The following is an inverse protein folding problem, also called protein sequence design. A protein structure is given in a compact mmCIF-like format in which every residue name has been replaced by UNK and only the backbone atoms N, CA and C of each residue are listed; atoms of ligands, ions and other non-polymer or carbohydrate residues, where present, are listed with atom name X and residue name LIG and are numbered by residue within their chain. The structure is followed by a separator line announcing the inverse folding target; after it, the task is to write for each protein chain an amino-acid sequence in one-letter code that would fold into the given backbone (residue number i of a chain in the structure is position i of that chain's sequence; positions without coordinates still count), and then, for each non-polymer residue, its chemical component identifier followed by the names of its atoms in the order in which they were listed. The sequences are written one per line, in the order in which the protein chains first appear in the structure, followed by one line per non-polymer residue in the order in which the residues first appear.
data_IF_671007073015
#
_entry.id   IF_671007073015
#
_cell.length_a   1.000
_cell.length_b   1.000
_cell.length_c   1.000
_cell.angle_alpha   90.00
_cell.angle_beta   90.00
_cell.angle_gamma   90.00
#
_symmetry.space_group_name_H-M   'P 1'
#
loop_
_entity.id
_entity.type
_entity.pdbx_description
1 polymer ?
#
# COMPACT_ATOMS: atom_id res chain seq x y z
N UNK A 1 67.58 -1.91 2.04
CA UNK A 1 68.66 -2.80 0.96
C UNK A 1 67.86 -4.20 0.53
N UNK A 2 67.96 -5.30 2.01
CA UNK A 2 67.46 -6.65 1.69
C UNK A 2 65.81 -6.61 1.14
N UNK A 3 64.78 -5.70 2.04
CA UNK A 3 63.60 -5.78 1.52
C UNK A 3 62.94 -5.32 0.33
N UNK A 4 64.10 -4.66 -0.27
CA UNK A 4 64.35 -4.29 -1.76
C UNK A 4 64.55 -5.20 -2.53
N UNK A 5 64.95 -5.92 -2.95
CA UNK A 5 65.74 -6.79 -3.27
C UNK A 5 64.73 -8.45 -3.26
N UNK A 6 63.94 -8.40 -2.01
CA UNK A 6 62.70 -9.52 -1.65
C UNK A 6 61.90 -9.60 -2.39
N UNK A 7 61.38 -8.11 -2.59
CA UNK A 7 60.25 -7.94 -2.84
C UNK A 7 60.34 -7.89 -4.78
N UNK A 8 61.41 -7.38 -5.24
CA UNK A 8 61.97 -7.73 -6.81
C UNK A 8 62.09 -9.22 -7.00
N UNK A 9 62.71 -9.87 -5.75
CA UNK A 9 62.79 -11.87 -6.28
C UNK A 9 60.99 -12.27 -6.33
N UNK A 10 60.65 -11.89 -5.50
CA UNK A 10 59.13 -12.26 -5.18
C UNK A 10 58.13 -11.53 -6.34
N UNK A 11 58.77 -10.50 -7.05
CA UNK A 11 58.31 -10.21 -8.24
C UNK A 11 58.82 -10.97 -9.61
N UNK A 12 60.14 -11.48 -9.84
CA UNK A 12 60.86 -12.04 -10.92
C UNK A 12 59.88 -13.51 -11.01
N UNK A 13 59.43 -14.16 -9.34
CA UNK A 13 59.10 -15.43 -9.63
C UNK A 13 57.94 -15.58 -9.80
N UNK A 14 56.96 -14.34 -9.93
CA UNK A 14 55.88 -14.14 -10.39
C UNK A 14 55.77 -14.45 -12.32
N UNK A 15 56.87 -13.29 -12.66
CA UNK A 15 57.16 -13.45 -14.17
C UNK A 15 57.46 -14.79 -14.59
N UNK A 16 58.49 -16.04 -13.59
CA UNK A 16 58.63 -16.95 -14.11
C UNK A 16 57.44 -17.99 -13.84
N UNK A 17 56.54 -17.78 -13.72
CA UNK A 17 55.54 -18.90 -13.53
C UNK A 17 54.70 -19.41 -14.48
N UNK A 18 54.86 -21.12 -14.35
CA UNK A 18 54.67 -21.89 -15.75
C UNK A 18 53.60 -20.97 -16.93
N UNK A 19 53.60 -21.61 -17.86
CA UNK A 19 52.26 -21.00 -18.70
C UNK A 19 51.21 -21.31 -18.36
N UNK A 20 50.56 -22.18 -17.19
CA UNK A 20 49.49 -22.57 -16.92
C UNK A 20 49.03 -22.08 -16.04
N UNK A 21 50.02 -21.42 -14.91
CA UNK A 21 49.63 -20.28 -14.15
C UNK A 21 49.48 -19.23 -14.48
N UNK A 22 50.20 -18.50 -15.79
CA UNK A 22 49.71 -17.28 -16.17
C UNK A 22 48.13 -17.08 -17.02
N UNK A 23 47.94 -18.27 -17.40
CA UNK A 23 46.72 -18.62 -17.92
C UNK A 23 45.70 -18.86 -17.13
N UNK A 24 45.87 -19.02 -15.59
CA UNK A 24 44.97 -19.46 -14.87
C UNK A 24 44.85 -17.46 -14.04
N UNK A 25 45.95 -16.78 -13.79
CA UNK A 25 46.11 -15.77 -13.77
C UNK A 25 44.95 -14.25 -14.91
N UNK A 26 45.29 -14.65 -15.65
CA UNK A 26 44.55 -13.75 -17.03
C UNK A 26 43.26 -14.55 -16.89
N UNK A 27 42.38 -15.84 -16.57
CA UNK A 27 41.27 -16.59 -16.55
C UNK A 27 40.43 -15.78 -15.54
N UNK A 28 41.24 -15.51 -14.26
CA UNK A 28 40.94 -14.95 -13.21
C UNK A 28 40.61 -13.50 -12.84
N UNK A 29 41.31 -12.55 -13.97
CA UNK A 29 41.08 -11.55 -14.60
C UNK A 29 39.79 -11.15 -15.36
N UNK A 30 39.54 -12.02 -16.12
CA UNK A 30 38.78 -12.16 -17.21
C UNK A 30 37.16 -12.29 -16.89
N UNK A 31 37.41 -12.98 -15.98
CA UNK A 31 36.28 -13.44 -14.94
C UNK A 31 35.69 -12.45 -14.03
N UNK A 32 37.13 -11.88 -13.28
CA UNK A 32 36.30 -10.55 -12.52
C UNK A 32 36.14 -9.74 -13.35
N UNK A 33 36.45 -9.01 -14.40
CA UNK A 33 36.39 -7.91 -14.76
C UNK A 33 34.64 -8.20 -15.51
N UNK A 34 34.80 -9.22 -16.67
CA UNK A 34 33.07 -9.53 -16.38
C UNK A 34 32.35 -9.57 -15.75
N UNK A 35 32.38 -9.93 -14.51
CA UNK A 35 31.50 -10.08 -12.91
C UNK A 35 31.02 -8.62 -12.65
N UNK A 36 32.07 -7.43 -13.09
CA UNK A 36 32.37 -6.31 -12.75
C UNK A 36 31.04 -5.57 -13.50
N UNK A 37 31.39 -5.82 -14.79
CA UNK A 37 30.59 -5.16 -15.75
C UNK A 37 28.90 -5.90 -15.80
N UNK A 38 28.91 -7.37 -15.22
CA UNK A 38 27.49 -7.42 -15.21
C UNK A 38 26.97 -6.64 -14.27
N UNK A 39 27.80 -6.67 -12.96
CA UNK A 39 26.95 -6.00 -11.67
C UNK A 39 26.67 -4.58 -12.20
N UNK A 40 27.30 -4.00 -12.51
CA UNK A 40 26.72 -2.11 -13.39
C UNK A 40 25.53 -2.48 -14.09
N UNK A 41 25.60 -3.69 -15.16
CA UNK A 41 24.84 -3.44 -16.26
C UNK A 41 22.90 -3.89 -15.07
N UNK A 42 23.43 -4.95 -14.41
CA UNK A 42 22.37 -5.30 -13.86
C UNK A 42 21.77 -4.60 -12.59
N UNK A 43 22.54 -4.04 -12.40
CA UNK A 43 22.21 -2.43 -11.40
C UNK A 43 21.58 -1.23 -12.35
N UNK A 44 21.69 -1.05 -13.21
CA UNK A 44 21.49 0.27 -14.14
C UNK A 44 19.75 -0.68 -14.38
N UNK A 45 19.49 -1.80 -14.86
CA UNK A 45 18.29 -2.43 -15.09
C UNK A 45 17.60 -1.99 -13.56
N UNK A 46 18.05 -2.50 -12.61
CA UNK A 46 17.31 -2.64 -11.15
C UNK A 46 16.74 -0.85 -10.90
N UNK A 47 17.86 -0.17 -11.07
CA UNK A 47 17.29 1.44 -11.11
C UNK A 47 16.28 1.70 -12.09
N UNK A 48 16.24 1.53 -12.97
CA UNK A 48 15.17 1.65 -14.03
C UNK A 48 14.00 1.60 -14.05
N UNK A 49 13.88 0.37 -13.43
CA UNK A 49 12.49 -0.25 -12.41
C UNK A 49 11.77 0.55 -11.15
N UNK A 50 13.34 0.26 -10.48
CA UNK A 50 12.50 1.32 -8.70
C UNK A 50 12.11 2.23 -9.50
N UNK A 51 12.98 3.21 -10.17
CA UNK A 51 12.16 4.13 -10.55
C UNK A 51 10.86 4.33 -11.40
N UNK A 52 10.93 3.36 -11.93
CA UNK A 52 9.06 3.26 -12.96
C UNK A 52 8.14 2.63 -11.61
N UNK A 53 8.67 2.13 -10.84
CA UNK A 53 7.75 1.94 -9.20
C UNK A 53 7.57 2.80 -8.74
N UNK A 54 8.80 3.64 -8.29
CA UNK A 54 8.76 4.90 -7.61
C UNK A 54 7.88 5.58 -8.14
N UNK A 55 7.77 6.20 -9.65
CA UNK A 55 6.67 6.94 -9.89
C UNK A 55 5.38 6.17 -9.95
N UNK A 56 4.99 4.80 -10.17
CA UNK A 56 3.36 4.10 -9.78
C UNK A 56 3.31 4.50 -8.39
N UNK A 57 4.12 4.73 -7.06
CA UNK A 57 3.73 4.64 -6.03
C UNK A 57 3.65 6.25 -5.67
N UNK A 58 4.03 7.17 -6.09
CA UNK A 58 4.03 8.64 -6.18
C UNK A 58 2.47 9.03 -7.35
N UNK A 59 2.05 8.39 -8.14
CA UNK A 59 0.78 9.03 -8.78
C UNK A 59 -0.43 7.80 -7.60
N UNK A 60 -0.23 6.87 -6.82
CA UNK A 60 -0.96 6.37 -6.39
C UNK A 60 -1.66 7.31 -5.06
N UNK A 61 -0.80 7.64 -4.35
CA UNK A 61 -0.15 8.79 -3.62
C UNK A 61 -0.54 10.25 -3.62
N UNK A 62 -0.75 10.43 -4.50
CA UNK A 62 -1.41 11.73 -4.96
C UNK A 62 -2.68 11.37 -5.25
N UNK A 63 -3.57 10.38 -5.56
CA UNK A 63 -4.75 9.51 -5.72
C UNK A 63 -5.65 9.12 -4.35
N UNK A 64 -4.64 9.33 -3.12
CA UNK A 64 -5.18 9.10 -2.00
C UNK A 64 -5.14 7.60 -1.62
N UNK A 65 -4.53 6.82 -2.72
CA UNK A 65 -4.43 5.32 -2.51
C UNK A 65 -3.22 4.82 -1.79
N UNK A 66 -3.73 4.01 -0.92
CA UNK A 66 -2.26 3.31 -0.12
C UNK A 66 -2.06 2.13 -0.62
N UNK A 67 -0.22 2.26 -0.46
CA UNK A 67 0.58 1.53 -0.55
C UNK A 67 0.64 0.16 -0.07
N UNK A 68 0.45 -0.98 -1.07
CA UNK A 68 1.19 -2.26 -0.75
C UNK A 68 2.10 -2.62 -0.20
N UNK A 69 2.37 -3.56 1.20
CA UNK A 69 3.01 -3.27 1.91
C UNK A 69 4.53 -3.82 1.23
N UNK A 70 3.93 -5.24 0.35
CA UNK A 70 5.11 -5.58 -0.69
C UNK A 70 6.28 -4.69 -1.27
N UNK A 71 5.31 -3.77 -1.78
CA UNK A 71 5.83 -2.60 -2.92
C UNK A 71 7.38 -1.71 -1.93
N UNK A 72 6.23 -1.59 -0.89
CA UNK A 72 7.32 -0.43 -0.28
C UNK A 72 8.85 -1.30 0.58
N UNK A 73 8.11 -2.65 1.14
CA UNK A 73 9.27 -3.39 1.50
C UNK A 73 10.14 -3.49 0.22
N UNK A 74 10.06 -3.91 -0.80
CA UNK A 74 10.53 -3.93 -2.11
C UNK A 74 11.90 -2.90 -2.19
N UNK A 75 10.87 -1.55 -2.32
CA UNK A 75 11.66 -0.50 -2.52
C UNK A 75 12.71 0.01 -1.71
N UNK A 76 12.60 -0.67 -0.30
CA UNK A 76 13.62 0.25 0.78
C UNK A 76 14.84 -1.36 0.33
N UNK A 77 14.58 -2.41 0.04
CA UNK A 77 15.43 -3.88 -0.53
C UNK A 77 16.47 -3.04 -1.85
N UNK A 78 15.54 -2.66 -2.78
CA UNK A 78 16.26 -2.48 -4.02
C UNK A 78 16.94 -1.28 -3.74
N UNK A 79 16.92 0.08 -3.00
CA UNK A 79 17.84 1.11 -2.89
C UNK A 79 18.93 0.76 -1.97
N UNK A 80 18.92 -0.37 -0.58
CA UNK A 80 20.13 -0.89 -0.06
C UNK A 80 20.69 -1.38 -1.01
N UNK A 81 20.14 -2.92 -1.96
CA UNK A 81 21.54 -2.96 -2.88
C UNK A 81 21.79 -2.17 -3.88
N UNK A 82 21.06 -1.47 -4.48
CA UNK A 82 22.04 -0.78 -5.47
C UNK A 82 22.95 0.31 -4.81
N UNK A 83 22.45 0.95 -3.64
CA UNK A 83 23.66 1.70 -2.71
C UNK A 83 25.03 0.64 -2.14
N UNK A 84 24.67 -0.36 -2.41
CA UNK A 84 25.49 -1.61 -1.96
C UNK A 84 26.29 -1.67 -3.41
N UNK A 85 25.90 -1.96 -4.21
CA UNK A 85 26.50 -2.39 -5.57
C UNK A 85 27.28 -0.82 -6.03
N UNK A 86 26.57 0.30 -5.47
CA UNK A 86 27.33 1.49 -6.31
C UNK A 86 28.81 2.20 -5.41
N UNK A 87 28.37 1.33 -4.26
CA UNK A 87 29.96 1.76 -3.48
C UNK A 87 30.82 0.79 -3.66
N UNK A 88 30.55 -0.23 -4.18
CA UNK A 88 31.41 -1.47 -4.70
C UNK A 88 32.20 -1.29 -5.84
N UNK A 89 31.46 -0.88 -7.07
CA UNK A 89 31.89 -0.35 -7.98
C UNK A 89 32.68 0.76 -7.83
N UNK A 90 32.68 2.10 -6.67
CA UNK A 90 33.32 2.74 -6.62
C UNK A 90 34.83 3.05 -5.80
N UNK A 91 34.89 2.16 -4.92
CA UNK A 91 35.97 1.52 -4.17
C UNK A 91 36.59 0.60 -5.10
N UNK A 92 36.48 -0.32 -6.30
CA UNK A 92 37.26 -0.71 -6.72
C UNK A 92 37.45 0.37 -8.12
N UNK A 93 36.91 0.87 -8.82
CA UNK A 93 37.36 2.39 -9.30
C UNK A 93 38.28 3.07 -8.57
N UNK A 94 38.57 3.22 -7.80
CA UNK A 94 39.68 4.44 -6.51
C UNK A 94 40.59 3.25 -6.48
N UNK A 95 40.34 1.91 -5.96
CA UNK A 95 41.51 1.08 -5.50
C UNK A 95 42.36 0.98 -6.47
N UNK A 96 41.94 0.69 -8.62
CA UNK A 96 42.18 0.74 -9.68
C UNK A 96 43.11 1.86 -10.10
N UNK A 97 42.60 3.37 -9.90
CA UNK A 97 43.42 4.45 -9.55
C UNK A 97 45.03 4.80 -8.90
N UNK A 98 44.70 3.83 -7.89
CA UNK A 98 45.85 3.49 -6.68
C UNK A 98 46.92 2.99 -6.98
N UNK A 99 46.80 1.97 -7.43
CA UNK A 99 47.52 0.88 -8.21
C UNK A 99 48.78 1.44 -9.60
N UNK A 100 49.69 1.90 -9.24
CA UNK A 100 50.44 2.60 -10.05
C UNK A 100 50.75 1.46 -11.26
N UNK A 101 50.45 1.85 -12.48
CA UNK A 101 50.71 1.32 -13.72
C UNK A 101 50.72 -0.56 -13.39
N UNK A 102 49.84 -1.17 -13.31
CA UNK A 102 49.49 -2.64 -13.06
C UNK A 102 50.45 -3.20 -12.61
N UNK A 103 51.26 -3.29 -11.56
CA UNK A 103 51.65 -4.43 -11.49
C UNK A 103 51.72 -5.25 -10.24
N UNK A 104 50.60 -5.28 -9.40
CA UNK A 104 50.12 -6.14 -8.55
C UNK A 104 48.60 -6.33 -8.25
N UNK A 105 47.87 -7.27 -8.81
CA UNK A 105 47.10 -7.59 -7.75
C UNK A 105 47.03 -8.97 -6.79
N UNK A 106 46.51 -8.83 -5.79
CA UNK A 106 46.39 -10.12 -4.49
C UNK A 106 45.22 -11.10 -5.43
N UNK A 107 46.00 -12.08 -6.24
CA UNK A 107 44.86 -12.94 -6.81
C UNK A 107 43.78 -13.49 -5.77
N UNK A 108 43.82 -13.67 -4.68
CA UNK A 108 43.22 -14.18 -2.96
C UNK A 108 41.92 -12.81 -3.47
N UNK A 109 42.23 -11.47 -3.06
CA UNK A 109 41.81 -10.45 -3.12
C UNK A 109 40.72 -10.32 -4.39
N UNK A 110 41.29 -10.87 -5.64
CA UNK A 110 40.54 -10.27 -7.12
C UNK A 110 39.37 -11.23 -7.10
N UNK A 111 39.80 -12.73 -6.21
CA UNK A 111 38.62 -13.96 -6.15
C UNK A 111 37.58 -13.39 -5.14
N UNK A 112 38.13 -13.14 -4.34
CA UNK A 112 36.95 -12.20 -3.22
C UNK A 112 36.12 -11.53 -3.34
N UNK A 113 36.96 -10.75 -4.32
CA UNK A 113 35.58 -9.17 -5.04
C UNK A 113 34.93 -10.19 -5.75
N UNK A 114 35.15 -10.66 -6.71
CA UNK A 114 34.52 -11.40 -8.09
C UNK A 114 33.37 -12.68 -7.36
N UNK A 115 33.32 -12.82 -6.35
CA UNK A 115 32.26 -13.67 -5.53
C UNK A 115 31.49 -12.85 -4.81
N UNK A 116 31.63 -11.72 -4.26
CA UNK A 116 30.65 -10.50 -3.75
C UNK A 116 30.08 -9.99 -5.05
N UNK A 117 30.53 -9.64 -5.84
CA UNK A 117 30.23 -9.07 -7.07
C UNK A 117 29.41 -10.12 -7.69
N UNK A 118 29.60 -11.13 -7.77
CA UNK A 118 28.31 -12.23 -8.14
C UNK A 118 27.00 -12.26 -7.22
N UNK A 119 27.61 -12.24 -5.76
CA UNK A 119 26.53 -12.85 -5.31
C UNK A 119 25.59 -11.27 -5.08
N UNK A 120 26.11 -10.09 -4.62
CA UNK A 120 25.11 -8.75 -5.24
C UNK A 120 24.31 -8.65 -6.89
N UNK A 121 24.89 -8.89 -7.58
CA UNK A 121 24.28 -9.61 -8.66
C UNK A 121 23.62 -10.31 -8.91
N UNK A 122 23.38 -11.85 -8.08
CA UNK A 122 22.42 -12.47 -7.83
C UNK A 122 20.99 -12.11 -7.23
N UNK A 123 21.52 -11.10 -5.99
CA UNK A 123 20.67 -10.29 -5.49
C UNK A 123 19.75 -9.23 -6.32
N UNK A 124 20.68 -8.61 -7.25
CA UNK A 124 20.03 -7.73 -7.97
C UNK A 124 19.08 -8.24 -8.97
N UNK A 125 19.03 -9.64 -9.26
CA UNK A 125 18.70 -10.12 -10.66
C UNK A 125 16.97 -11.02 -9.59
N UNK A 126 17.13 -10.99 -8.70
CA UNK A 126 16.29 -11.99 -7.60
C UNK A 126 15.22 -11.02 -7.35
N UNK A 127 15.71 -9.62 -6.56
CA UNK A 127 14.97 -8.24 -6.75
C UNK A 127 14.41 -7.96 -8.62
N UNK A 128 14.82 -7.82 -9.34
CA UNK A 128 14.61 -7.61 -10.51
C UNK A 128 13.53 -8.91 -11.43
N UNK A 129 13.64 -9.97 -10.41
CA UNK A 129 12.23 -11.17 -11.21
C UNK A 129 11.22 -10.65 -10.19
N UNK A 130 11.27 -10.05 -8.81
CA UNK A 130 9.94 -10.23 -7.73
C UNK A 130 9.09 -8.96 -7.96
N UNK A 131 9.95 -7.80 -8.89
CA UNK A 131 9.45 -6.51 -9.78
C UNK A 131 8.24 -7.01 -10.83
N UNK A 132 8.36 -8.10 -11.55
CA UNK A 132 7.93 -8.34 -12.88
C UNK A 132 6.10 -8.82 -12.02
N UNK A 133 6.05 -9.06 -10.90
CA UNK A 133 4.83 -9.71 -10.43
C UNK A 133 3.91 -8.39 -9.75
N UNK A 134 4.66 -7.23 -9.66
CA UNK A 134 3.78 -6.27 -9.20
C UNK A 134 2.45 -5.68 -10.51
N UNK A 135 1.81 -6.26 -10.63
CA UNK A 135 0.22 -5.49 -11.53
C UNK A 135 -0.06 -4.66 -10.91
N UNK A 136 -0.43 -4.59 -9.26
CA UNK A 136 -1.24 -3.90 -8.45
C UNK A 136 0.18 -3.42 -7.29
N UNK A 137 0.10 -1.61 -7.69
CA UNK A 137 0.59 -1.66 -6.08
C UNK A 137 0.31 -0.26 -5.40
N UNK A 138 -0.68 -0.35 -5.49
CA UNK A 138 -2.07 0.56 -4.77
C UNK A 138 -3.31 -0.23 -4.33
N UNK A 139 -3.93 0.10 -3.61
CA UNK A 139 -5.28 0.21 -3.41
C UNK A 139 -6.20 1.57 -3.03
N UNK A 140 -6.99 0.97 -3.42
CA UNK A 140 -8.02 2.81 -3.51
C UNK A 140 -8.57 2.24 -1.73
N UNK A 141 -8.27 3.54 -0.95
CA UNK A 141 -8.80 3.20 0.28
C UNK A 141 -10.10 4.41 0.42
N UNK A 142 -11.20 3.77 1.01
CA UNK A 142 -12.19 4.85 1.10
C UNK A 142 -11.87 5.68 1.86
N UNK A 143 -12.11 7.16 1.15
CA UNK A 143 -12.37 8.01 1.75
C UNK A 143 -12.69 8.32 3.87
N UNK A 144 -12.26 8.48 4.69
CA UNK A 144 -13.19 8.90 5.75
C UNK A 144 -13.89 10.06 5.49
N UNK A 145 -15.26 10.33 5.69
CA UNK A 145 -15.96 11.99 5.86
C UNK A 145 -15.45 12.60 6.80
N UNK A 146 -14.96 13.85 6.73
CA UNK A 146 -14.91 14.77 7.67
C UNK A 146 -16.00 15.15 8.92
N UNK A 147 -16.90 14.76 8.90
CA UNK A 147 -17.87 14.68 9.53
C UNK A 147 -17.93 13.43 10.74
N UNK A 148 -17.40 12.54 10.46
CA UNK A 148 -17.10 11.37 11.38
C UNK A 148 -15.76 11.90 12.28
N UNK A 149 -14.91 12.68 12.00
CA UNK A 149 -13.36 13.31 12.41
C UNK A 149 -13.90 14.36 13.83
N UNK A 150 -14.71 15.24 13.70
CA UNK A 150 -14.90 16.21 14.53
C UNK A 150 -16.41 16.64 14.89
N UNK A 151 -16.93 16.96 16.23
CA UNK A 151 -18.08 16.98 16.55
C UNK A 151 -18.22 18.76 16.26
N UNK A 152 -17.41 19.34 15.84
CA UNK A 152 -17.52 21.11 15.60
C UNK A 152 -19.05 21.12 15.13
N UNK A 153 -19.53 22.13 15.87
CA UNK A 153 -20.74 22.52 15.47
C UNK A 153 -21.89 22.07 17.30
N UNK A 154 -21.07 20.56 17.41
CA UNK A 154 -22.32 19.88 18.59
C UNK A 154 -22.33 20.26 20.12
N UNK A 155 -23.70 20.79 20.50
CA UNK A 155 -23.42 20.94 21.32
C UNK A 155 -24.18 19.91 22.54
N UNK A 156 -23.42 19.86 23.70
CA UNK A 156 -24.26 18.35 24.12
C UNK A 156 -25.12 18.91 25.73
N UNK A 157 -26.78 19.23 25.25
CA UNK A 157 -27.49 19.30 26.51
C UNK A 157 -27.56 17.97 26.76
N UNK A 158 -28.40 18.07 27.83
CA UNK A 158 -28.63 16.66 28.56
C UNK A 158 -29.94 15.92 27.54
N UNK A 159 -30.85 16.28 27.45
CA UNK A 159 -31.74 15.71 26.52
C UNK A 159 -31.15 15.38 25.67
N UNK A 160 -29.99 16.07 24.38
CA UNK A 160 -29.48 15.32 23.18
C UNK A 160 -28.89 13.84 23.71
N UNK A 161 -27.80 14.00 24.80
CA UNK A 161 -27.45 12.94 25.19
C UNK A 161 -28.24 12.06 26.28
N UNK A 162 -29.48 12.09 26.62
CA UNK A 162 -30.42 11.12 26.81
C UNK A 162 -30.78 9.98 25.54
N UNK A 163 -31.10 11.77 24.36
CA UNK A 163 -31.62 11.22 23.07
C UNK A 163 -30.37 9.93 22.33
N UNK A 164 -29.05 10.32 22.57
CA UNK A 164 -28.14 9.73 22.16
C UNK A 164 -28.13 8.16 22.46
N UNK A 165 -27.96 8.08 23.76
CA UNK A 165 -28.19 7.14 24.95
C UNK A 165 -29.70 6.26 24.46
N UNK A 166 -30.62 6.49 24.02
CA UNK A 166 -31.52 5.71 23.80
C UNK A 166 -31.36 5.50 22.65
N UNK A 167 -30.92 5.98 21.34
CA UNK A 167 -30.74 5.66 20.29
C UNK A 167 -29.39 4.66 20.09
N UNK A 168 -27.92 4.64 21.01
CA UNK A 168 -27.50 3.78 21.13
C UNK A 168 -27.97 2.25 21.91
N UNK A 169 -29.03 2.11 22.74
CA UNK A 169 -29.44 1.05 23.44
C UNK A 169 -30.02 0.18 22.77
N UNK A 170 -30.82 1.60 21.72
CA UNK A 170 -31.98 0.24 20.53
C UNK A 170 -31.09 0.16 19.45
N UNK A 171 -29.86 0.28 19.10
CA UNK A 171 -28.92 -0.30 18.49
C UNK A 171 -28.23 -1.18 18.64
N UNK A 172 -28.00 -1.55 20.20
CA UNK A 172 -27.30 -2.63 20.67
C UNK A 172 -28.31 -3.84 21.03
N UNK A 173 -29.93 -3.32 20.49
CA UNK A 173 -31.15 -4.72 20.60
C UNK A 173 -31.02 -5.22 19.21
N UNK A 174 -30.58 -6.82 19.71
CA UNK A 174 -30.40 -7.57 18.40
C UNK A 174 -31.85 -7.72 17.83
N UNK A 175 -33.21 -6.98 18.46
CA UNK A 175 -34.34 -7.58 17.62
C UNK A 175 -34.64 -6.25 17.05
N UNK A 176 -33.99 -5.00 17.28
CA UNK A 176 -33.99 -3.73 16.29
C UNK A 176 -33.46 -3.59 15.42
N UNK A 177 -33.64 -3.37 13.83
CA UNK A 177 -33.31 -3.23 13.06
C UNK A 177 -33.32 -1.77 12.45
N UNK A 178 -34.32 -1.13 12.59
CA UNK A 178 -34.71 -0.03 12.07
C UNK A 178 -35.46 1.21 13.70
N UNK A 179 -34.53 2.24 12.88
CA UNK A 179 -34.77 3.36 14.47
C UNK A 179 -35.44 4.66 13.47
N UNK A 180 -36.27 5.49 13.56
CA UNK A 180 -36.50 6.49 13.09
C UNK A 180 -36.63 7.83 13.80
N UNK A 181 -35.88 8.69 13.16
CA UNK A 181 -35.88 10.30 14.07
C UNK A 181 -36.56 10.80 13.83
N UNK A 182 -37.60 11.94 13.98
CA UNK A 182 -38.13 12.37 14.11
C UNK A 182 -38.65 13.55 14.55
N UNK A 183 -39.36 14.73 13.60
CA UNK A 183 -40.06 15.72 15.04
C UNK A 183 -39.47 17.26 13.74
N UNK A 184 -39.56 18.65 14.09
CA UNK A 184 -40.07 19.83 13.39
C UNK A 184 -38.79 20.02 12.53
N UNK A 185 -38.48 20.75 11.41
CA UNK A 185 -37.33 20.88 10.99
C UNK A 185 -36.46 22.28 11.62
N UNK A 186 -35.33 22.19 11.88
CA UNK A 186 -34.50 23.53 12.28
C UNK A 186 -34.41 23.18 13.90
N UNK A 187 -35.01 21.53 14.28
CA UNK A 187 -33.93 21.14 15.98
C UNK A 187 -32.93 20.58 16.35
N UNK A 188 -32.06 20.04 14.99
CA UNK A 188 -30.66 19.21 14.69
C UNK A 188 -31.26 17.93 14.74
N UNK A 189 -31.61 17.50 13.92
CA UNK A 189 -32.27 15.81 14.19
C UNK A 189 -31.04 15.38 13.40
N UNK A 190 -30.43 15.94 11.98
CA UNK A 190 -29.28 15.70 11.09
C UNK A 190 -28.38 15.65 12.32
N UNK A 191 -28.09 16.39 13.08
CA UNK A 191 -26.37 17.02 13.70
C UNK A 191 -26.64 15.88 15.28
N UNK A 192 -27.82 15.84 15.88
CA UNK A 192 -27.49 14.60 16.81
C UNK A 192 -27.44 13.21 16.32
N UNK A 193 -28.06 12.84 14.96
CA UNK A 193 -27.72 11.16 14.17
C UNK A 193 -26.13 11.24 13.74
N UNK A 194 -25.82 12.65 13.40
CA UNK A 194 -23.84 12.86 13.27
C UNK A 194 -23.08 12.37 13.84
N UNK A 195 -23.61 13.09 15.53
CA UNK A 195 -22.93 12.83 16.13
C UNK A 195 -23.22 11.38 17.19
N UNK A 196 -24.04 10.80 17.14
CA UNK A 196 -24.41 9.48 17.27
C UNK A 196 -23.63 8.64 16.36
N UNK A 197 -23.29 8.75 14.93
CA UNK A 197 -22.60 8.13 14.33
C UNK A 197 -20.95 8.22 14.59
N UNK A 198 -20.73 9.25 15.00
CA UNK A 198 -19.55 9.53 15.17
C UNK A 198 -19.07 9.04 16.01
N UNK A 199 -19.70 8.86 17.53
CA UNK A 199 -19.44 8.01 18.64
C UNK A 199 -19.43 6.36 18.59
N UNK A 200 -20.15 6.55 17.81
CA UNK A 200 -20.36 4.51 17.60
C UNK A 200 -19.37 3.99 16.46
N UNK A 201 -18.73 4.91 15.51
CA UNK A 201 -17.37 4.49 15.08
C UNK A 201 -16.10 4.72 15.94
N UNK A 202 -16.17 5.89 17.18
CA UNK A 202 -14.76 6.04 18.25
C UNK A 202 -15.24 4.67 19.41
N UNK A 203 -15.99 4.39 19.44
CA UNK A 203 -17.03 3.28 20.32
C UNK A 203 -16.55 1.61 19.53
N UNK A 204 -16.42 1.57 18.22
CA UNK A 204 -15.81 0.66 17.60
C UNK A 204 -17.52 -0.29 17.35
N UNK A 205 -18.82 0.68 17.52
CA UNK A 205 -19.93 -0.30 17.59
C UNK A 205 -20.71 -1.20 16.35
N UNK A 206 -19.97 -0.46 15.50
CA UNK A 206 -20.43 -0.97 13.59
C UNK A 206 -18.94 -1.16 12.92
N UNK A 207 -18.48 -1.91 12.26
CA UNK A 207 -17.35 -1.92 11.02
C UNK A 207 -17.32 -1.13 10.44
N UNK A 208 -18.70 -0.92 9.81
CA UNK A 208 -18.83 0.23 8.92
C UNK A 208 -20.19 1.04 9.39
N UNK A 209 -19.96 2.37 8.90
CA UNK A 209 -21.12 3.19 9.07
C UNK A 209 -21.04 4.10 7.85
N UNK A 210 -22.44 4.00 6.93
CA UNK A 210 -22.80 4.52 5.24
C UNK A 210 -23.99 5.67 5.99
N UNK A 211 -23.15 6.50 5.08
CA UNK A 211 -24.54 7.76 5.32
C UNK A 211 -25.01 8.26 4.05
N UNK A 212 -26.20 8.70 3.53
CA UNK A 212 -26.64 8.90 2.29
C UNK A 212 -28.03 10.07 2.39
N UNK A 213 -27.64 11.18 1.40
CA UNK A 213 -28.61 12.66 2.13
C UNK A 213 -29.66 11.63 1.30
N UNK A 214 -31.07 11.91 1.50
CA UNK A 214 -32.36 11.65 0.21
C UNK A 214 -32.94 13.08 0.58
N UNK A 215 -32.94 13.54 -0.94
CA UNK A 215 -33.74 14.32 -1.59
C UNK A 215 -35.00 14.29 -1.13
N UNK A 216 -35.72 15.40 -1.54
CA UNK A 216 -37.80 15.33 -1.24
C UNK A 216 -38.26 14.30 -2.69
N UNK A 217 -37.10 14.76 -3.52
CA UNK A 217 -37.83 13.56 -4.61
C UNK A 217 -36.62 12.46 -4.68
N UNK A 218 -36.55 11.60 -3.80
CA UNK A 218 -35.54 10.27 -3.72
C UNK A 218 -35.10 10.00 -5.28
N UNK A 219 -34.11 10.15 -5.27
CA UNK A 219 -32.84 9.50 -6.93
C UNK A 219 -32.50 8.18 -6.17
N UNK A 220 -32.97 6.96 -6.45
CA UNK A 220 -32.46 5.78 -5.95
C UNK A 220 -30.91 5.37 -6.12
N UNK A 221 -30.31 5.94 -7.71
CA UNK A 221 -29.38 5.56 -8.03
C UNK A 221 -28.48 6.50 -7.42
N UNK A 222 -28.48 7.44 -7.04
CA UNK A 222 -27.85 8.38 -6.13
C UNK A 222 -27.48 7.86 -4.78
N UNK A 223 -28.89 7.32 -4.22
CA UNK A 223 -28.64 6.36 -2.89
C UNK A 223 -27.72 5.65 -2.93
N UNK A 224 -27.98 4.97 -3.86
CA UNK A 224 -27.13 3.72 -4.24
C UNK A 224 -25.89 4.07 -4.30
N UNK A 225 -25.54 5.19 -5.19
CA UNK A 225 -23.88 5.80 -5.52
C UNK A 225 -23.50 6.05 -4.38
N UNK A 226 -24.16 6.68 -3.38
CA UNK A 226 -23.55 7.16 -2.06
C UNK A 226 -23.02 5.77 -1.43
N UNK A 227 -23.99 4.97 -1.36
CA UNK A 227 -23.51 3.91 -0.21
C UNK A 227 -23.00 3.16 -1.21
N UNK A 228 -22.87 2.34 -2.11
CA UNK A 228 -21.67 1.98 -2.79
C UNK A 228 -20.09 2.59 -2.54
N UNK A 229 -20.37 3.41 -3.20
CA UNK A 229 -18.56 4.48 -2.54
C UNK A 229 -18.49 4.36 -1.25
N UNK A 230 -18.88 4.49 -0.45
CA UNK A 230 -18.75 3.88 1.29
C UNK A 230 -18.50 2.96 1.35
N UNK A 231 -18.60 1.99 0.57
CA UNK A 231 -18.12 0.43 0.80
C UNK A 231 -16.86 0.13 -0.09
N UNK A 232 -16.85 0.98 -1.15
CA UNK A 232 -15.59 0.47 -2.13
C UNK A 232 -16.51 -0.51 -3.27
N UNK A 233 -17.13 -0.14 -3.62
CA UNK A 233 -18.41 -1.47 -4.20
C UNK A 233 -18.52 0.02 -5.78
N UNK A 234 -17.78 -0.46 -6.65
CA UNK A 234 -17.97 0.13 -8.06
C UNK A 234 -19.44 -0.53 -8.83
N UNK A 235 -20.67 0.38 -8.77
CA UNK A 235 -21.89 -0.19 -9.54
C UNK A 235 -21.57 0.64 -10.98
N UNK A 236 -21.33 -0.57 -11.79
CA UNK A 236 -21.74 0.23 -13.35
C UNK A 236 -22.75 0.95 -13.58
N UNK A 237 -23.03 1.78 -15.23
CA UNK A 237 -24.30 2.24 -15.32
C UNK A 237 -24.93 1.07 -15.77
N UNK A 238 -25.43 0.01 -14.67
CA UNK A 238 -26.69 -0.97 -14.75
C UNK A 238 -28.07 -0.44 -14.41
N UNK A 239 -28.87 -1.04 -14.76
CA UNK A 239 -30.14 -0.81 -14.12
C UNK A 239 -30.16 -0.72 -12.94
N UNK A 240 -31.20 0.01 -11.98
CA UNK A 240 -31.37 0.23 -10.73
C UNK A 240 -31.41 -0.82 -9.80
N UNK A 241 -32.27 -1.99 -10.59
CA UNK A 241 -32.71 -3.32 -10.36
C UNK A 241 -31.13 -3.83 -9.47
N UNK A 242 -30.62 -4.12 -10.91
CA UNK A 242 -28.76 -4.74 -10.84
C UNK A 242 -27.93 -3.90 -9.41
N UNK A 243 -28.24 -2.57 -9.30
CA UNK A 243 -27.72 -1.63 -8.79
C UNK A 243 -27.97 -2.07 -6.62
N UNK A 244 -29.02 -2.26 -7.08
CA UNK A 244 -29.81 -2.70 -5.74
C UNK A 244 -29.13 -4.06 -5.12
N UNK A 245 -29.28 -5.28 -6.42
CA UNK A 245 -28.87 -6.51 -5.89
C UNK A 245 -27.07 -7.17 -5.34
N UNK A 246 -26.44 -6.08 -5.93
CA UNK A 246 -24.80 -5.87 -5.62
C UNK A 246 -24.51 -5.30 -4.54
N UNK A 247 -25.25 -3.80 -4.35
CA UNK A 247 -25.56 -3.06 -3.02
C UNK A 247 -26.12 -4.73 -1.84
N UNK A 248 -27.37 -4.93 -2.11
CA UNK A 248 -27.64 -6.05 -1.07
C UNK A 248 -26.57 -6.93 -0.76
N UNK A 249 -26.13 -7.77 -1.60
CA UNK A 249 -24.73 -8.75 -1.55
C UNK A 249 -23.99 -8.00 -0.58
N UNK A 250 -23.22 -7.00 -1.23
CA UNK A 250 -22.09 -5.79 -0.62
C UNK A 250 -22.51 -5.95 0.93
N UNK A 251 -23.75 -4.83 1.46
CA UNK A 251 -24.17 -5.18 3.03
C UNK A 251 -23.98 -6.31 3.61
N UNK A 252 -24.36 -7.57 2.96
CA UNK A 252 -24.67 -8.91 3.84
C UNK A 252 -23.17 -9.46 4.07
N UNK A 253 -22.31 -8.42 3.28
CA UNK A 253 -21.38 -9.36 3.30
C UNK A 253 -20.35 -8.67 4.97
N UNK A 254 -20.75 -7.72 5.24
CA UNK A 254 -20.34 -6.70 6.58
C UNK A 254 -20.97 -7.27 7.79
N UNK A 255 -20.10 -7.40 8.94
CA UNK A 255 -20.28 -8.35 10.19
C UNK A 255 -21.29 -7.29 10.80
N UNK A 256 -20.51 -5.91 11.07
CA UNK A 256 -21.93 -5.23 11.28
C UNK A 256 -21.77 -3.66 10.93
N UNK A 257 -22.94 -3.07 10.51
CA UNK A 257 -23.20 -2.13 9.65
C UNK A 257 -24.05 -1.30 9.92
N UNK A 258 -23.63 -0.18 10.28
CA UNK A 258 -25.40 1.21 10.27
C UNK A 258 -25.57 1.87 8.91
N UNK A 259 -26.30 1.70 8.36
CA UNK A 259 -26.83 2.45 7.30
C UNK A 259 -27.55 3.64 8.01
N UNK A 260 -27.32 5.10 7.40
CA UNK A 260 -28.24 6.24 7.92
C UNK A 260 -28.94 6.69 6.62
N UNK A 261 -29.89 7.07 6.74
CA UNK A 261 -30.76 7.85 5.70
C UNK A 261 -31.49 8.84 5.97
N UNK A 262 -30.81 10.21 5.84
CA UNK A 262 -30.87 11.10 6.23
C UNK A 262 -32.28 11.86 5.68
N UNK A 263 -32.97 13.22 5.73
CA UNK A 263 -33.78 13.65 5.53
C UNK A 263 -34.91 13.14 4.40
N UNK A 264 -35.46 11.82 4.71
CA UNK A 264 -36.19 11.18 4.16
C UNK A 264 -37.90 11.97 4.10
N UNK A 265 -38.00 12.09 3.04
CA UNK A 265 -39.80 13.18 2.84
C UNK A 265 -41.22 12.25 2.33
N UNK A 266 -40.47 10.91 1.61
CA UNK A 266 -41.78 10.23 1.40
C UNK A 266 -41.41 8.61 2.00
N UNK A 267 -42.70 7.94 1.67
CA UNK A 267 -41.61 6.54 1.95
C UNK A 267 -40.75 6.19 0.45
N UNK A 268 -39.70 5.53 1.37
CA UNK A 268 -38.45 4.33 0.97
C UNK A 268 -38.84 3.45 0.55
N UNK A 269 -38.58 2.80 -0.44
CA UNK A 269 -38.26 1.00 -0.64
C UNK A 269 -36.95 0.50 -0.38
N UNK A 270 -36.83 -0.46 0.68
CA UNK A 270 -35.49 -0.60 1.45
C UNK A 270 -34.90 -1.68 -0.45
N UNK A 271 -35.63 -2.47 -0.30
CA UNK A 271 -35.59 -3.63 -1.56
C UNK A 271 -34.79 -3.15 -2.94
N UNK A 272 -35.78 -1.76 -3.07
CA UNK A 272 -35.48 -0.91 -4.32
C UNK A 272 -34.09 -0.47 -4.46
N UNK A 273 -33.26 0.25 -3.17
CA UNK A 273 -32.34 0.58 -2.93
C UNK A 273 -31.19 -0.24 -2.84
N UNK A 274 -31.66 -1.71 -2.30
CA UNK A 274 -30.84 -2.79 -1.93
C UNK A 274 -30.51 -2.73 -0.15
N UNK A 275 -31.22 -2.80 0.79
CA UNK A 275 -30.46 -2.65 1.96
C UNK A 275 -31.35 -3.67 2.57
N UNK A 276 -30.47 -5.11 3.00
CA UNK A 276 -30.97 -5.38 3.80
C UNK A 276 -31.94 -5.47 5.20
N UNK A 277 -32.09 -5.84 6.32
CA UNK A 277 -33.18 -5.29 7.36
C UNK A 277 -33.64 -6.52 8.24
N UNK A 278 -34.01 -6.54 9.74
CA UNK A 278 -33.86 -7.35 10.28
C UNK A 278 -33.57 -8.71 9.80
N UNK A 279 -34.44 -9.79 9.67
CA UNK A 279 -34.06 -11.30 9.72
C UNK A 279 -32.77 -11.71 8.43
N UNK A 280 -33.05 -10.61 7.38
CA UNK A 280 -32.02 -10.84 6.25
C UNK A 280 -31.04 -10.28 6.24
N UNK A 281 -30.19 -9.42 7.66
CA UNK A 281 -29.06 -9.69 7.88
C UNK A 281 -28.95 -8.53 9.18
N UNK A 282 -29.21 -9.68 10.13
CA UNK A 282 -28.73 -9.16 11.47
C UNK A 282 -27.86 -8.06 12.06
N UNK A 283 -26.95 -8.09 11.24
CA UNK A 283 -26.00 -7.11 11.79
C UNK A 283 -26.19 -5.99 10.99
N UNK A 284 -27.26 -5.65 10.16
CA UNK A 284 -27.56 -3.90 9.21
C UNK A 284 -28.37 -3.43 10.39
N UNK A 285 -28.08 -2.19 10.76
CA UNK A 285 -28.96 -1.25 11.47
C UNK A 285 -29.42 0.10 10.29
N UNK A 286 -30.21 0.45 10.56
CA UNK A 286 -31.07 1.58 9.72
C UNK A 286 -31.25 2.74 10.45
N UNK A 287 -30.93 3.66 10.45
CA UNK A 287 -30.74 5.06 11.36
C UNK A 287 -31.27 6.27 10.14
#
# INVERSE_FOLDING_TARGET
MLEIIVTLVLELVKCLAPPTERQLVYLRKRNYDANLENLKAEMEKLKVERTSIQRRVSEAKEKGEEIEEKVEKWLVSANGIIDRAAKFIEDEESTNKRCLKGLCPNLKTRYQLSKKAETEVKALVELGEEVKKFEIVSHRTIPEEIWLKSNKGYEAFESRVSTLKSIQNALTDVNVSIIGVYGMGGIGKTTLVKEFARQAREKKLFDRVVFSEVSQTPDIKKIQGEIAEKLGLELSNEAEYRRASRLYERLKNENKILVILDNIWKHLDLETIGIPFGNDHKGCRLL
#
